data_IF_508202276351
#
_entry.id   IF_508202276351
#
_cell.length_a   1.000
_cell.length_b   1.000
_cell.length_c   1.000
_cell.angle_alpha   90.00
_cell.angle_beta   90.00
_cell.angle_gamma   90.00
#
_symmetry.space_group_name_H-M   'P 1'
#
loop_
_entity.id
_entity.type
_entity.pdbx_description
1 polymer ?
#
# COMPACT_ATOMS: atom_id res chain seq x y z
N UNK A 1 -12.57 -17.55 -28.46
CA UNK A 1 -12.22 -18.23 -26.62
C UNK A 1 -12.98 -17.19 -25.60
N UNK A 2 -14.02 -17.77 -24.91
CA UNK A 2 -14.98 -17.47 -23.97
C UNK A 2 -13.45 -16.02 -23.39
N UNK A 3 -13.77 -14.72 -23.21
CA UNK A 3 -12.87 -13.89 -22.81
C UNK A 3 -13.12 -13.79 -21.29
N UNK A 4 -12.94 -14.92 -20.25
CA UNK A 4 -13.07 -14.73 -18.91
C UNK A 4 -12.27 -14.45 -18.62
N UNK A 5 -12.22 -13.21 -17.62
CA UNK A 5 -10.52 -13.07 -16.62
C UNK A 5 -9.83 -13.93 -16.12
N UNK A 6 -8.70 -14.67 -15.99
CA UNK A 6 -8.14 -15.25 -15.59
C UNK A 6 -8.04 -15.51 -13.73
N UNK A 7 -8.57 -14.13 -13.21
CA UNK A 7 -8.93 -13.82 -11.54
C UNK A 7 -10.06 -14.67 -11.32
N UNK A 8 -11.50 -14.87 -12.38
CA UNK A 8 -12.30 -15.27 -11.80
C UNK A 8 -12.54 -16.74 -12.44
N UNK A 9 -11.58 -17.28 -12.85
CA UNK A 9 -11.26 -18.52 -13.15
C UNK A 9 -10.64 -19.12 -12.28
N UNK A 10 -9.64 -18.53 -11.59
CA UNK A 10 -8.99 -18.98 -10.18
C UNK A 10 -10.01 -19.32 -8.96
N UNK A 11 -10.63 -18.17 -9.13
CA UNK A 11 -11.51 -17.67 -7.93
C UNK A 11 -12.39 -18.69 -7.99
N UNK A 12 -13.24 -19.48 -8.94
CA UNK A 12 -13.91 -20.71 -9.02
C UNK A 12 -13.47 -21.94 -8.54
N UNK A 13 -12.11 -22.22 -8.96
CA UNK A 13 -11.50 -23.24 -8.67
C UNK A 13 -10.95 -22.96 -7.47
N UNK A 14 -10.38 -22.29 -6.65
CA UNK A 14 -10.35 -21.69 -5.10
C UNK A 14 -11.29 -22.19 -4.39
N UNK A 15 -12.71 -21.67 -4.68
CA UNK A 15 -13.80 -22.10 -3.86
C UNK A 15 -14.36 -23.37 -3.69
N UNK A 16 -14.05 -24.34 -5.22
CA UNK A 16 -13.98 -25.36 -5.04
C UNK A 16 -13.42 -26.15 -4.44
N UNK A 17 -12.49 -25.93 -4.33
CA UNK A 17 -11.10 -26.51 -2.95
C UNK A 17 -11.69 -26.50 -1.73
N UNK A 18 -11.60 -24.90 -1.14
CA UNK A 18 -11.88 -24.93 0.01
C UNK A 18 -13.47 -25.29 0.32
N UNK A 19 -14.47 -25.76 -0.50
CA UNK A 19 -15.91 -26.23 -0.66
C UNK A 19 -15.50 -27.72 -0.20
N UNK A 20 -14.62 -28.63 -0.96
CA UNK A 20 -14.00 -29.96 -0.76
C UNK A 20 -13.37 -29.97 0.43
N UNK A 21 -12.66 -29.37 0.76
CA UNK A 21 -12.08 -29.56 2.31
C UNK A 21 -13.05 -29.46 3.71
N UNK A 22 -14.02 -28.12 3.15
CA UNK A 22 -14.77 -27.75 4.40
C UNK A 22 -15.90 -28.87 4.50
N UNK A 23 -16.41 -29.72 3.29
CA UNK A 23 -17.24 -30.30 3.19
C UNK A 23 -16.70 -32.62 3.67
N UNK A 24 -15.46 -32.49 3.73
CA UNK A 24 -14.66 -33.49 4.44
C UNK A 24 -14.61 -33.10 5.83
N UNK A 25 -14.16 -32.46 6.11
CA UNK A 25 -13.93 -32.29 7.70
C UNK A 25 -15.50 -31.66 8.14
N UNK A 26 -15.34 -32.25 9.62
CA UNK A 26 -16.66 -31.18 10.67
C UNK A 26 -17.16 -30.20 10.41
N UNK A 27 -17.80 -29.36 9.53
CA UNK A 27 -18.17 -28.29 9.27
C UNK A 27 -17.29 -27.10 9.76
N UNK A 28 -16.97 -26.22 9.54
CA UNK A 28 -16.59 -24.68 9.64
C UNK A 28 -14.54 -25.00 9.97
N UNK A 29 -13.82 -25.49 8.87
CA UNK A 29 -12.53 -25.35 8.96
C UNK A 29 -12.30 -23.81 8.18
N UNK A 30 -11.47 -22.88 8.94
CA UNK A 30 -11.16 -21.73 8.43
C UNK A 30 -9.52 -21.70 8.65
N UNK A 31 -8.88 -22.30 8.67
CA UNK A 31 -7.33 -22.15 8.37
C UNK A 31 -6.81 -22.22 7.01
N UNK A 32 -7.25 -21.36 5.91
CA UNK A 32 -7.16 -21.01 5.12
C UNK A 32 -5.96 -19.49 4.85
N UNK A 33 -5.30 -19.38 3.78
CA UNK A 33 -4.27 -18.48 3.65
C UNK A 33 -4.42 -18.31 2.10
N UNK A 34 -4.24 -17.11 1.64
CA UNK A 34 -4.54 -16.78 0.26
C UNK A 34 -3.39 -15.50 0.27
N UNK A 35 -2.57 -15.82 -0.88
CA UNK A 35 -1.55 -14.61 -1.07
C UNK A 35 -1.48 -14.14 -2.57
N UNK A 36 -1.88 -13.37 -3.04
CA UNK A 36 -1.63 -13.06 -4.67
C UNK A 36 -0.18 -12.36 -4.69
N UNK A 37 0.69 -13.06 -5.51
CA UNK A 37 2.02 -12.05 -6.01
C UNK A 37 1.33 -11.19 -7.05
N UNK A 38 2.25 -9.85 -6.62
CA UNK A 38 1.42 -8.33 -7.62
C UNK A 38 2.72 -7.96 -7.61
N UNK A 39 2.56 -6.79 -8.76
CA UNK A 39 4.02 -5.83 -9.15
C UNK A 39 3.49 -5.03 -7.57
N UNK A 40 4.66 -4.65 -7.34
CA UNK A 40 5.42 -3.67 -6.01
C UNK A 40 3.88 -1.99 -6.38
N UNK A 41 3.26 -2.25 -5.67
CA UNK A 41 2.26 -1.34 -5.40
C UNK A 41 3.00 0.21 -5.17
N UNK A 42 3.69 0.32 -4.46
CA UNK A 42 4.74 1.83 -4.15
C UNK A 42 5.12 1.75 -5.90
N UNK A 43 5.76 1.25 -6.56
CA UNK A 43 6.33 1.34 -8.02
C UNK A 43 4.71 1.71 -8.93
N UNK A 44 3.70 1.55 -8.83
CA UNK A 44 2.79 1.68 -9.60
C UNK A 44 1.65 2.68 -9.76
N UNK A 45 1.89 2.80 -8.01
CA UNK A 45 1.39 4.59 -7.87
C UNK A 45 2.13 5.86 -8.10
N UNK A 46 3.39 5.30 -7.87
CA UNK A 46 4.79 6.48 -8.55
C UNK A 46 4.38 6.67 -10.01
N UNK A 47 4.30 5.61 -10.31
CA UNK A 47 4.40 5.92 -12.25
C UNK A 47 3.05 6.61 -12.20
N UNK A 48 1.57 6.55 -11.38
CA UNK A 48 0.82 7.22 -11.93
C UNK A 48 0.84 8.40 -11.33
N UNK A 49 1.73 9.20 -10.40
CA UNK A 49 1.61 10.33 -9.97
C UNK A 49 2.57 10.98 -11.23
N UNK A 50 3.83 10.13 -11.51
CA UNK A 50 4.48 10.96 -12.57
C UNK A 50 3.85 11.26 -13.67
N UNK A 51 2.55 10.04 -14.42
CA UNK A 51 1.74 10.36 -15.37
C UNK A 51 0.87 11.69 -15.23
N UNK A 52 0.42 12.15 -14.15
CA UNK A 52 -0.02 13.24 -13.85
C UNK A 52 0.21 14.80 -13.87
N UNK A 53 1.64 14.23 -13.43
CA UNK A 53 2.83 15.65 -13.04
C UNK A 53 3.17 15.71 -14.96
N UNK A 54 3.61 14.80 -15.68
CA UNK A 54 4.00 15.12 -17.11
C UNK A 54 2.65 15.89 -17.43
N UNK A 55 1.47 15.00 -16.96
CA UNK A 55 0.72 16.20 -18.20
C UNK A 55 0.25 17.19 -17.65
N UNK A 56 0.24 17.91 -16.25
CA UNK A 56 0.43 19.10 -15.43
C UNK A 56 1.26 20.00 -16.43
N UNK A 57 2.69 19.68 -16.48
CA UNK A 57 3.85 20.22 -17.19
C UNK A 57 4.03 20.76 -18.23
N UNK A 58 3.12 19.76 -18.98
CA UNK A 58 2.72 19.98 -20.54
C UNK A 58 1.73 21.12 -20.82
N UNK A 59 0.78 20.85 -19.85
CA UNK A 59 -0.55 21.81 -20.16
C UNK A 59 -0.33 22.87 -19.12
N UNK A 60 0.62 23.22 -18.57
CA UNK A 60 1.25 24.40 -18.09
C UNK A 60 2.13 25.50 -19.05
N UNK A 61 2.74 24.23 -19.49
CA UNK A 61 3.72 24.73 -21.21
C UNK A 61 2.77 25.51 -21.92
N UNK A 62 1.43 24.76 -22.35
CA UNK A 62 0.76 25.29 -23.48
C UNK A 62 -0.11 26.24 -22.82
N UNK A 63 -0.67 26.65 -21.60
CA UNK A 63 -1.01 27.83 -21.06
C UNK A 63 -0.13 29.04 -21.00
N UNK A 64 1.28 28.74 -21.13
CA UNK A 64 2.38 30.10 -20.80
C UNK A 64 2.43 30.23 -22.63
N UNK A 65 2.69 29.10 -23.41
CA UNK A 65 2.24 29.12 -25.17
C UNK A 65 1.14 30.47 -25.11
N UNK A 66 0.07 30.12 -24.58
CA UNK A 66 -1.23 31.08 -24.92
C UNK A 66 -1.26 32.23 -24.17
N UNK A 67 -0.24 32.43 -23.14
CA UNK A 67 -0.25 33.74 -22.42
C UNK A 67 -0.53 34.02 -21.93
N UNK A 68 -0.69 32.97 -20.69
CA UNK A 68 -0.82 33.03 -19.83
C UNK A 68 0.66 32.49 -18.63
N UNK A 69 0.79 34.14 -17.45
CA UNK A 69 1.55 33.87 -16.33
C UNK A 69 1.85 32.83 -15.28
N UNK A 70 2.53 31.73 -15.72
CA UNK A 70 2.43 30.36 -14.82
C UNK A 70 3.47 29.94 -14.50
N UNK A 71 3.62 30.08 -13.80
CA UNK A 71 5.20 29.72 -13.11
C UNK A 71 5.34 28.18 -12.88
N UNK A 72 6.10 27.52 -13.29
CA UNK A 72 6.28 26.15 -13.44
C UNK A 72 7.41 25.46 -12.13
N UNK A 73 6.55 25.53 -10.92
CA UNK A 73 6.81 25.24 -9.98
C UNK A 73 7.61 23.59 -9.54
N UNK A 74 7.26 22.47 -10.36
CA UNK A 74 7.50 21.32 -10.76
C UNK A 74 7.83 20.81 -11.87
N UNK A 75 8.79 20.46 -11.78
CA UNK A 75 10.14 19.89 -13.29
C UNK A 75 10.19 18.51 -12.82
N UNK A 76 9.65 18.14 -13.66
CA UNK A 76 9.87 16.35 -14.23
C UNK A 76 10.69 16.18 -15.34
N UNK A 77 12.08 15.73 -15.34
CA UNK A 77 13.07 14.68 -16.03
C UNK A 77 11.98 14.14 -17.33
N UNK A 78 11.34 14.26 -18.37
CA UNK A 78 10.34 13.41 -19.11
C UNK A 78 11.14 12.69 -19.24
N UNK A 79 12.74 12.90 -20.51
CA UNK A 79 13.63 11.50 -20.78
C UNK A 79 13.74 10.36 -20.29
N UNK A 80 13.47 10.30 -18.81
CA UNK A 80 13.47 9.22 -18.35
C UNK A 80 12.27 8.20 -18.52
N UNK A 81 11.41 8.58 -18.83
CA UNK A 81 9.86 8.36 -18.95
C UNK A 81 9.83 7.18 -20.09
N UNK A 82 9.66 5.86 -19.61
CA UNK A 82 9.60 4.87 -20.47
C UNK A 82 8.24 4.92 -21.07
N UNK A 83 7.34 5.37 -20.86
CA UNK A 83 5.88 5.43 -21.10
C UNK A 83 5.09 6.63 -21.59
N UNK A 84 6.47 7.80 -22.40
CA UNK A 84 5.82 8.95 -22.55
C UNK A 84 4.89 8.56 -24.07
N UNK A 85 4.76 7.73 -24.89
CA UNK A 85 4.43 7.42 -25.74
C UNK A 85 2.39 7.43 -25.33
N UNK A 86 2.49 6.92 -24.37
CA UNK A 86 0.51 6.85 -24.01
C UNK A 86 0.12 8.68 -23.22
N UNK A 87 1.30 9.38 -23.02
CA UNK A 87 0.60 10.72 -22.38
C UNK A 87 0.64 11.63 -23.30
N UNK A 88 -0.65 12.43 -23.88
CA UNK A 88 -0.77 13.27 -25.24
C UNK A 88 0.47 13.87 -24.87
N UNK A 89 1.13 14.64 -25.94
CA UNK A 89 2.10 15.35 -26.68
C UNK A 89 1.33 16.89 -26.23
N UNK A 90 2.51 17.61 -26.19
CA UNK A 90 1.61 19.41 -26.24
C UNK A 90 0.66 19.81 -26.89
N UNK A 91 1.31 19.43 -28.23
CA UNK A 91 0.09 19.13 -29.61
C UNK A 91 -0.99 18.95 -29.64
N UNK A 92 -1.20 17.37 -28.69
CA UNK A 92 -2.46 16.99 -28.83
C UNK A 92 -3.22 17.66 -27.68
N UNK A 93 -3.10 18.39 -27.13
CA UNK A 93 -3.16 19.19 -26.00
C UNK A 93 -5.06 19.84 -26.65
N UNK A 94 -5.96 20.09 -25.95
CA UNK A 94 -6.73 21.25 -26.69
C UNK A 94 -6.08 22.84 -26.56
N UNK A 95 -6.84 23.85 -27.32
CA UNK A 95 -6.36 24.97 -27.08
C UNK A 95 -7.62 25.75 -26.60
N UNK A 96 -8.19 24.77 -25.21
CA UNK A 96 -9.26 25.99 -24.78
C UNK A 96 -8.81 26.44 -23.91
N UNK A 97 -8.51 27.54 -23.06
CA UNK A 97 -7.95 28.08 -21.94
C UNK A 97 -8.41 27.11 -20.56
N UNK A 98 -10.05 27.49 -20.57
CA UNK A 98 -10.53 26.80 -19.74
C UNK A 98 -10.54 25.41 -19.39
N UNK A 99 -10.97 24.60 -20.49
CA UNK A 99 -10.43 23.18 -20.70
C UNK A 99 -9.25 22.76 -20.11
N UNK A 100 -8.21 23.67 -20.21
CA UNK A 100 -6.75 22.92 -19.60
C UNK A 100 -6.48 23.64 -18.26
N UNK A 101 -7.01 24.51 -17.75
CA UNK A 101 -7.26 24.85 -16.39
C UNK A 101 -7.93 23.70 -16.03
N UNK A 102 -9.69 23.33 -16.03
CA UNK A 102 -9.86 22.48 -15.45
C UNK A 102 -9.08 20.64 -15.54
N UNK A 103 -7.88 20.49 -16.58
CA UNK A 103 -7.00 19.52 -16.90
C UNK A 103 -5.85 19.86 -15.62
N UNK A 104 -5.58 20.63 -15.24
CA UNK A 104 -4.90 20.84 -14.27
C UNK A 104 -5.62 20.82 -13.14
N UNK A 105 -6.46 21.30 -12.79
CA UNK A 105 -7.51 20.98 -11.23
C UNK A 105 -7.36 19.82 -10.99
N UNK A 106 -7.79 19.07 -12.20
CA UNK A 106 -8.02 17.35 -12.30
C UNK A 106 -6.86 16.62 -11.75
N UNK A 107 -5.91 16.99 -12.00
CA UNK A 107 -4.52 16.43 -12.15
C UNK A 107 -3.86 16.94 -11.06
N UNK A 108 -4.18 17.83 -10.35
CA UNK A 108 -3.59 18.19 -9.13
C UNK A 108 -5.00 17.17 -7.84
N UNK A 109 -5.76 17.42 -8.15
CA UNK A 109 -6.95 16.55 -7.17
C UNK A 109 -6.11 14.77 -7.35
N UNK A 110 -5.97 14.45 -8.24
CA UNK A 110 -5.56 13.48 -8.65
C UNK A 110 -4.03 12.72 -8.22
N UNK A 111 -2.84 13.76 -8.17
CA UNK A 111 -1.79 13.40 -7.48
C UNK A 111 -1.84 13.49 -6.23
N UNK A 112 -2.92 14.33 -5.37
CA UNK A 112 -2.90 14.59 -4.43
C UNK A 112 -3.73 13.08 -3.28
N UNK A 113 -4.56 12.80 -4.42
CA UNK A 113 -5.29 11.36 -3.85
C UNK A 113 -3.78 10.46 -4.10
N UNK A 114 -3.24 10.01 -5.47
CA UNK A 114 -2.21 9.10 -5.25
C UNK A 114 -1.25 9.43 -4.35
N UNK A 115 -0.77 10.71 -4.05
CA UNK A 115 -0.02 11.22 -2.95
C UNK A 115 -0.23 9.91 -0.90
N UNK A 116 -1.26 10.71 -1.10
CA UNK A 116 -2.04 9.91 -0.08
C UNK A 116 -2.11 8.59 -0.03
N UNK A 117 -2.38 7.90 -0.59
CA UNK A 117 -2.13 6.68 -1.06
C UNK A 117 -0.67 5.73 -1.27
N UNK A 118 0.42 6.34 -1.67
CA UNK A 118 1.40 6.49 -1.43
C UNK A 118 1.95 6.21 -0.26
N UNK A 119 1.67 7.43 0.75
CA UNK A 119 2.03 7.18 1.83
C UNK A 119 1.20 6.29 2.76
N UNK A 120 0.36 5.87 2.61
CA UNK A 120 -0.28 4.52 3.62
C UNK A 120 0.61 3.06 2.95
N UNK A 121 0.70 3.27 2.18
CA UNK A 121 1.15 1.89 1.31
C UNK A 121 2.91 1.89 1.78
N UNK A 122 3.54 2.98 2.11
CA UNK A 122 4.58 3.16 3.18
C UNK A 122 4.69 3.06 4.32
N UNK A 123 3.91 3.00 4.63
CA UNK A 123 3.53 2.60 6.27
C UNK A 123 2.85 1.77 6.29
N UNK A 124 2.45 0.69 5.55
CA UNK A 124 2.30 -0.69 5.91
C UNK A 124 3.31 -1.00 5.40
N UNK A 125 4.70 -0.71 4.63
CA UNK A 125 5.94 -1.56 4.43
C UNK A 125 6.65 -1.54 6.04
N UNK A 126 6.71 0.00 6.41
CA UNK A 126 7.13 0.09 8.00
C UNK A 126 6.86 -0.93 9.30
N UNK A 127 5.52 -1.11 8.97
CA UNK A 127 4.59 -2.02 9.98
C UNK A 127 4.87 -3.48 9.60
N UNK A 128 5.39 -4.03 8.60
CA UNK A 128 5.53 -5.03 7.84
C UNK A 128 7.28 -5.22 8.50
N UNK A 129 7.86 -4.44 8.29
CA UNK A 129 9.54 -4.53 8.72
C UNK A 129 9.60 -4.44 10.21
N UNK A 130 8.80 -4.17 10.78
CA UNK A 130 8.81 -3.99 12.24
C UNK A 130 8.32 -5.13 13.09
N UNK A 131 7.04 -5.82 12.40
CA UNK A 131 6.81 -6.86 12.35
C UNK A 131 8.01 -8.31 12.25
N UNK A 132 8.61 -8.25 10.81
CA UNK A 132 9.60 -8.77 11.17
C UNK A 132 10.60 -8.49 11.67
N UNK A 133 11.36 -7.42 12.08
CA UNK A 133 12.29 -6.97 12.70
C UNK A 133 11.93 -8.04 14.22
N UNK A 134 10.18 -8.03 14.84
CA UNK A 134 10.14 -8.10 15.96
C UNK A 134 10.23 -10.03 15.93
N UNK A 135 9.75 -10.52 15.19
CA UNK A 135 9.68 -12.00 14.79
C UNK A 135 11.03 -12.73 14.96
N UNK A 136 11.87 -12.11 14.07
CA UNK A 136 13.71 -12.80 14.50
C UNK A 136 13.94 -11.99 15.56
N UNK A 137 14.13 -11.09 16.51
CA UNK A 137 14.55 -10.84 17.65
C UNK A 137 14.61 -11.73 18.51
N UNK A 138 16.04 -11.89 19.37
CA UNK A 138 16.07 -12.76 20.17
C UNK A 138 16.16 -12.05 21.27
N UNK A 139 14.60 -12.39 22.11
CA UNK A 139 13.76 -11.82 23.11
C UNK A 139 14.59 -12.72 24.50
N UNK A 140 15.49 -13.29 24.08
CA UNK A 140 15.84 -14.25 25.70
C UNK A 140 16.79 -13.32 26.59
N UNK A 141 17.65 -12.39 26.14
CA UNK A 141 18.32 -11.52 26.85
C UNK A 141 17.42 -10.69 27.59
N UNK A 142 16.48 -10.13 27.08
CA UNK A 142 15.51 -9.14 27.51
C UNK A 142 14.94 -9.46 28.23
N UNK A 143 13.97 -10.58 28.19
CA UNK A 143 12.88 -11.64 29.71
C UNK A 143 13.82 -11.93 29.85
N UNK A 144 15.37 -12.75 30.23
CA UNK A 144 16.25 -12.65 31.54
C UNK A 144 16.61 -11.64 32.21
N UNK A 145 17.13 -10.59 31.79
CA UNK A 145 17.84 -8.97 32.51
C UNK A 145 16.17 -8.49 33.24
N UNK A 146 15.02 -8.59 32.94
CA UNK A 146 13.80 -7.79 32.95
C UNK A 146 13.45 -8.83 34.34
N UNK A 147 13.44 -10.44 34.22
CA UNK A 147 13.06 -11.82 35.40
C UNK A 147 14.18 -10.98 36.55
N UNK A 148 14.91 -11.29 36.35
CA UNK A 148 16.61 -10.39 37.13
C UNK A 148 16.04 -9.01 37.98
N UNK A 149 15.75 -8.48 37.30
CA UNK A 149 15.63 -6.88 37.57
C UNK A 149 14.18 -6.93 38.66
N UNK A 150 13.52 -7.29 38.17
CA UNK A 150 11.85 -7.93 38.78
C UNK A 150 12.07 -8.69 40.22
N UNK A 151 13.10 -9.67 40.06
CA UNK A 151 13.70 -10.53 41.24
C UNK A 151 14.14 -10.19 42.55
N UNK A 152 15.29 -8.28 42.00
CA UNK A 152 15.76 -7.63 42.61
C UNK A 152 15.20 -6.88 43.40
N UNK A 153 13.86 -6.40 42.94
CA UNK A 153 12.71 -5.45 42.95
C UNK A 153 12.07 -6.38 44.08
N UNK A 154 11.84 -7.36 44.21
CA UNK A 154 10.89 -7.99 45.19
C UNK A 154 9.18 -8.01 44.33
N UNK A 155 9.30 -7.64 43.17
CA UNK A 155 7.71 -7.80 42.70
C UNK A 155 7.40 -8.91 41.92
N UNK A 156 8.32 -9.82 41.45
CA UNK A 156 8.34 -10.85 41.02
C UNK A 156 7.52 -12.12 41.36
N UNK A 157 7.60 -12.52 42.66
CA UNK A 157 6.64 -13.22 43.50
C UNK A 157 5.27 -12.96 43.17
N UNK A 158 5.11 -11.46 43.90
CA UNK A 158 3.67 -11.19 43.66
C UNK A 158 3.12 -11.25 42.34
N UNK A 159 3.91 -10.51 41.26
CA UNK A 159 3.20 -10.81 39.85
C UNK A 159 2.76 -12.07 39.03
N UNK A 160 3.48 -13.13 39.92
CA UNK A 160 3.19 -14.46 39.43
C UNK A 160 2.32 -15.25 40.09
N UNK A 161 2.07 -14.66 41.96
CA UNK A 161 0.60 -15.22 42.39
C UNK A 161 -0.67 -14.77 41.64
N UNK A 162 -0.73 -13.27 41.06
CA UNK A 162 -1.81 -12.86 40.79
C UNK A 162 -2.14 -13.30 39.17
N UNK A 163 -1.08 -13.95 38.54
CA UNK A 163 -1.29 -14.56 37.45
C UNK A 163 -2.30 -16.11 37.28
N UNK A 164 -1.48 -16.25 38.70
CA UNK A 164 -1.45 -17.84 38.92
C UNK A 164 -3.41 -17.98 39.17
N UNK A 165 -3.50 -16.84 40.18
CA UNK A 165 -5.24 -16.60 40.38
C UNK A 165 -6.05 -16.79 39.27
N UNK A 166 -5.54 -15.72 37.89
CA UNK A 166 -6.24 -15.56 37.01
C UNK A 166 -6.51 -16.43 36.27
N UNK A 167 -5.78 -17.72 36.00
CA UNK A 167 -5.33 -18.87 35.41
C UNK A 167 -6.67 -19.89 36.11
N UNK A 168 -6.52 -19.73 37.59
CA UNK A 168 -7.66 -21.21 37.97
C UNK A 168 -9.35 -20.50 38.15
N UNK A 169 -9.60 -19.11 38.08
CA UNK A 169 -10.62 -18.29 37.56
C UNK A 169 -11.43 -18.88 36.13
N UNK A 170 -10.62 -18.85 35.19
CA UNK A 170 -10.82 -18.81 33.98
C UNK A 170 -11.15 -20.62 33.17
N UNK A 171 -10.41 -21.53 34.38
CA UNK A 171 -10.93 -22.79 34.07
C UNK A 171 -12.57 -22.76 34.83
#
# INVERSE_FOLDING_TARGET
MNGKDWIEISREHIKKEIDEICNSQTNNDVRFNIIAVMKDKEYIIQEYINIHRIVKQRVNIKLINLGENIELSDEINEDEFPLLNDIPSIENLPNNVDTLYNIVNKSTLEINYLQSLLHEQKEIKKLWNKELTFKFFNFYPFIMSSLNLMAKHKLLKDAYQKEKLKNATKS
#
